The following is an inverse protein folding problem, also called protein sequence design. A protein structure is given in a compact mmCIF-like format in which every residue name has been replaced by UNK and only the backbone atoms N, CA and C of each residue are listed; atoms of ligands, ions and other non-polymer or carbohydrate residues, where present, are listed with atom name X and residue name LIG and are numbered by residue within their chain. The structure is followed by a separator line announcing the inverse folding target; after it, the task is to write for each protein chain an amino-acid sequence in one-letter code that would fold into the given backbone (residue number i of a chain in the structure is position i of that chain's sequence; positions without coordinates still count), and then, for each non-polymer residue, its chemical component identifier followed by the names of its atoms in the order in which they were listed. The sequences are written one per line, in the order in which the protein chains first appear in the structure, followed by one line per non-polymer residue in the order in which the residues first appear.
data_IF_014911428398
#
_entry.id   IF_014911428398
#
_cell.length_a   1.000
_cell.length_b   1.000
_cell.length_c   1.000
_cell.angle_alpha   90.00
_cell.angle_beta   90.00
_cell.angle_gamma   90.00
#
_symmetry.space_group_name_H-M   'P 1'
#
loop_
_entity.id
_entity.type
_entity.pdbx_description
1 polymer ?
#
# COMPACT_ATOMS: atom_id res chain seq x y z
N UNK A 1 43.73 -28.05 -16.64
CA UNK A 1 42.14 -28.06 -17.53
C UNK A 1 41.13 -28.10 -17.05
N UNK A 2 40.01 -27.05 -16.98
CA UNK A 2 38.68 -27.11 -16.64
C UNK A 2 38.41 -27.34 -17.68
N UNK A 3 37.42 -27.76 -18.43
CA UNK A 3 36.52 -27.99 -19.23
C UNK A 3 35.42 -26.57 -19.22
N UNK A 4 35.14 -25.18 -20.02
CA UNK A 4 34.25 -24.66 -20.83
C UNK A 4 33.06 -25.31 -21.52
N UNK A 5 32.05 -25.61 -20.99
CA UNK A 5 30.74 -25.96 -21.64
C UNK A 5 30.30 -23.89 -22.37
N UNK A 6 29.80 -23.88 -23.34
CA UNK A 6 29.39 -22.60 -23.88
C UNK A 6 28.03 -22.88 -23.57
N UNK A 7 27.22 -21.90 -22.63
CA UNK A 7 25.92 -21.64 -22.62
C UNK A 7 25.37 -20.90 -23.95
N UNK A 8 24.66 -21.69 -25.09
CA UNK A 8 24.15 -21.45 -26.10
C UNK A 8 22.78 -20.47 -25.24
N UNK A 9 22.34 -19.06 -25.50
CA UNK A 9 21.47 -18.42 -25.54
C UNK A 9 20.28 -19.08 -26.68
N UNK A 10 19.29 -19.67 -25.23
CA UNK A 10 18.03 -19.64 -26.05
C UNK A 10 17.33 -18.28 -26.62
N UNK A 11 17.26 -18.08 -27.92
CA UNK A 11 16.35 -16.63 -28.34
C UNK A 11 15.05 -17.64 -28.24
N UNK A 12 14.32 -16.62 -27.16
CA UNK A 12 13.18 -17.02 -26.94
C UNK A 12 12.85 -15.87 -28.32
N UNK A 13 11.82 -16.44 -29.42
CA UNK A 13 11.26 -14.94 -30.54
C UNK A 13 10.52 -14.43 -29.74
N UNK A 14 10.44 -13.43 -29.97
CA UNK A 14 9.34 -12.11 -29.88
C UNK A 14 8.52 -12.89 -31.01
N UNK A 15 7.33 -13.31 -30.91
CA UNK A 15 6.44 -12.85 -32.34
C UNK A 15 6.16 -11.27 -32.28
N UNK A 16 6.33 -10.48 -33.43
CA UNK A 16 5.96 -9.44 -33.43
C UNK A 16 5.26 -10.12 -35.02
N UNK A 17 3.66 -10.46 -34.85
CA UNK A 17 3.03 -10.80 -36.16
C UNK A 17 2.85 -9.05 -36.84
N UNK A 18 4.21 -8.42 -37.50
CA UNK A 18 4.21 -7.51 -37.91
C UNK A 18 2.99 -7.69 -39.56
N UNK A 19 1.71 -7.89 -39.68
CA UNK A 19 1.41 -7.75 -41.01
C UNK A 19 1.01 -6.41 -41.12
N UNK A 20 1.99 -5.43 -41.71
CA UNK A 20 1.72 -3.97 -42.52
C UNK A 20 0.96 -4.48 -43.97
N UNK A 21 -0.46 -4.66 -43.93
CA UNK A 21 -1.26 -4.52 -45.25
C UNK A 21 -2.21 -3.68 -44.37
N UNK A 22 -2.31 -2.30 -45.03
CA UNK A 22 -2.80 -1.37 -44.87
C UNK A 22 -4.21 -1.59 -45.40
N UNK A 23 -5.30 -1.85 -44.87
CA UNK A 23 -6.78 -2.12 -45.90
C UNK A 23 -7.52 -0.47 -45.76
N UNK A 24 -8.58 -0.27 -46.66
CA UNK A 24 -8.85 0.73 -46.98
C UNK A 24 -9.80 1.60 -45.55
N UNK A 25 -10.03 2.76 -45.60
CA UNK A 25 -9.87 3.51 -44.62
C UNK A 25 -11.61 3.64 -44.15
N UNK A 26 -10.89 2.54 -42.64
CA UNK A 26 -11.90 2.81 -41.78
C UNK A 26 -12.36 4.23 -41.17
N UNK A 27 -13.83 4.36 -40.82
CA UNK A 27 -14.28 5.35 -40.28
C UNK A 27 -14.63 6.04 -38.87
N UNK A 28 -14.42 7.14 -38.91
CA UNK A 28 -13.90 8.51 -37.59
C UNK A 28 -13.96 7.61 -36.03
N UNK A 29 -14.93 6.66 -35.96
CA UNK A 29 -14.64 5.73 -34.74
C UNK A 29 -13.20 4.96 -33.95
N UNK A 30 -13.11 4.32 -35.48
CA UNK A 30 -11.68 3.57 -35.70
C UNK A 30 -10.55 4.37 -35.40
N UNK A 31 -10.58 5.52 -36.38
CA UNK A 31 -9.15 6.27 -36.35
C UNK A 31 -8.64 6.56 -35.17
N UNK A 32 -9.29 6.74 -33.84
CA UNK A 32 -8.89 7.34 -32.68
C UNK A 32 -8.16 6.24 -31.97
N UNK A 33 -8.59 4.76 -32.24
CA UNK A 33 -8.14 3.40 -31.73
C UNK A 33 -6.49 3.51 -32.56
N UNK A 34 -6.30 3.30 -33.65
CA UNK A 34 -5.70 3.35 -34.36
C UNK A 34 -3.94 3.99 -33.99
N UNK A 35 -4.86 5.68 -34.27
CA UNK A 35 -3.91 6.73 -33.24
C UNK A 35 -3.62 6.55 -32.15
N UNK A 36 -4.41 6.07 -31.29
CA UNK A 36 -3.99 5.75 -29.73
C UNK A 36 -2.91 4.68 -29.76
N UNK A 37 -3.05 3.89 -30.53
CA UNK A 37 -2.44 2.19 -30.96
C UNK A 37 -0.36 2.62 -31.56
N UNK A 38 -1.13 3.38 -31.97
CA UNK A 38 0.37 3.89 -33.18
C UNK A 38 1.02 4.62 -32.08
N UNK A 39 0.57 5.40 -30.87
CA UNK A 39 1.19 6.63 -29.99
C UNK A 39 2.06 5.09 -28.85
N UNK A 40 1.21 4.66 -28.39
CA UNK A 40 1.44 3.25 -27.43
C UNK A 40 2.67 3.04 -27.90
N UNK A 41 2.69 2.49 -29.21
CA UNK A 41 3.82 1.81 -29.63
C UNK A 41 5.11 2.86 -30.29
N UNK A 42 4.75 3.77 -30.33
CA UNK A 42 5.66 5.04 -30.19
C UNK A 42 6.02 5.29 -28.83
N UNK A 43 5.15 5.38 -27.76
CA UNK A 43 6.00 5.21 -26.53
C UNK A 43 6.90 4.12 -26.09
N UNK A 44 6.32 3.19 -25.94
CA UNK A 44 7.15 1.64 -25.89
C UNK A 44 8.45 1.60 -26.52
N UNK A 45 8.38 1.56 -27.82
CA UNK A 45 9.88 2.16 -28.50
C UNK A 45 11.20 3.05 -28.00
N UNK A 46 10.50 3.75 -27.10
CA UNK A 46 10.82 4.81 -26.40
C UNK A 46 11.97 4.18 -25.17
N UNK A 47 11.47 3.29 -24.79
CA UNK A 47 11.54 2.41 -23.45
C UNK A 47 12.81 2.28 -23.42
N UNK A 48 13.84 2.31 -22.28
CA UNK A 48 14.68 1.76 -22.35
C UNK A 48 15.23 1.38 -21.09
N UNK A 49 15.82 0.25 -20.93
CA UNK A 49 16.19 0.06 -19.25
C UNK A 49 17.42 1.04 -18.48
N UNK A 50 16.50 1.22 -17.22
CA UNK A 50 16.71 1.92 -17.05
C UNK A 50 18.08 1.20 -15.53
N UNK A 51 19.35 1.61 -16.27
CA UNK A 51 20.35 1.28 -15.14
C UNK A 51 21.47 1.87 -14.18
N UNK A 52 20.51 3.04 -13.69
CA UNK A 52 20.68 3.98 -13.03
C UNK A 52 20.27 3.34 -11.12
N UNK A 53 21.20 3.84 -10.61
CA UNK A 53 20.68 3.58 -9.17
C UNK A 53 19.76 4.36 -8.20
N UNK A 54 18.96 3.77 -8.02
CA UNK A 54 17.67 4.29 -7.25
C UNK A 54 18.03 5.27 -5.96
N UNK A 55 18.54 5.88 -5.92
CA UNK A 55 18.81 7.00 -4.11
C UNK A 55 17.25 7.18 -3.55
N UNK A 56 16.16 6.66 -3.87
CA UNK A 56 14.87 6.88 -3.06
C UNK A 56 14.17 5.16 -3.92
N UNK A 57 13.42 4.71 -2.74
CA UNK A 57 12.24 4.14 -2.93
C UNK A 57 10.91 4.27 -2.09
N UNK A 58 9.65 4.17 -3.32
CA UNK A 58 8.66 4.05 -2.33
C UNK A 58 7.38 3.05 -2.95
N UNK A 59 7.49 2.03 -2.45
CA UNK A 59 6.35 0.96 -2.08
C UNK A 59 5.27 1.49 -1.66
N UNK A 60 4.11 1.39 -3.08
CA UNK A 60 3.07 1.51 -2.63
C UNK A 60 2.18 0.10 -2.52
N UNK A 61 1.52 -0.18 -1.47
CA UNK A 61 0.64 -1.63 -1.43
C UNK A 61 -1.09 -1.26 -1.15
N UNK A 62 -1.72 -1.78 -1.98
CA UNK A 62 -3.19 -1.51 -2.29
C UNK A 62 -3.27 -2.72 -1.46
N UNK A 63 -4.29 -3.26 -0.10
CA UNK A 63 -3.97 -4.04 0.75
C UNK A 63 -5.64 -4.80 0.06
N UNK A 64 -5.57 -6.33 -0.52
CA UNK A 64 -6.58 -6.23 -1.20
C UNK A 64 -6.33 -5.88 -2.73
N UNK A 65 -5.92 -5.11 -3.05
CA UNK A 65 -6.13 -4.10 -4.82
C UNK A 65 -5.81 -5.34 -5.55
N UNK A 66 -6.97 -6.39 -5.69
CA UNK A 66 -6.47 -7.26 -7.17
C UNK A 66 -6.81 -6.76 -8.88
N UNK A 67 -6.72 -7.04 -9.28
CA UNK A 67 -6.84 -6.55 -10.59
C UNK A 67 -8.68 -6.44 -10.89
N UNK A 68 -9.41 -6.83 -10.97
CA UNK A 68 -10.96 -6.43 -10.86
C UNK A 68 -11.24 -5.09 -9.71
N UNK A 69 -10.59 -4.93 -8.76
CA UNK A 69 -10.27 -3.62 -8.09
C UNK A 69 -10.16 -2.71 -8.87
N UNK A 70 -8.45 -2.71 -9.27
CA UNK A 70 -8.57 -1.84 -10.32
C UNK A 70 -9.01 -1.34 -11.65
N UNK A 71 -9.71 -2.16 -12.40
CA UNK A 71 -10.80 -2.01 -13.49
C UNK A 71 -11.85 -1.20 -12.69
N UNK A 72 -12.49 -1.85 -11.82
CA UNK A 72 -13.52 -0.88 -11.65
C UNK A 72 -13.05 0.30 -10.85
N UNK A 73 -12.11 0.66 -10.27
CA UNK A 73 -11.55 1.47 -9.73
C UNK A 73 -11.42 2.71 -10.67
N UNK A 74 -10.57 2.32 -11.73
CA UNK A 74 -10.75 3.56 -13.13
C UNK A 74 -11.81 3.33 -13.51
N UNK A 75 -12.63 1.86 -13.89
CA UNK A 75 -14.06 3.12 -14.47
C UNK A 75 -14.80 4.30 -13.34
N UNK A 76 -14.72 3.85 -12.14
CA UNK A 76 -15.17 5.00 -11.19
C UNK A 76 -14.81 6.33 -11.31
N UNK A 77 -13.60 6.05 -11.23
CA UNK A 77 -13.13 7.86 -11.26
C UNK A 77 -13.30 8.46 -12.46
N UNK A 78 -13.18 7.38 -13.49
CA UNK A 78 -13.53 8.31 -14.85
C UNK A 78 -14.97 9.01 -15.19
N UNK A 79 -16.20 7.92 -14.40
CA UNK A 79 -17.61 8.19 -14.21
C UNK A 79 -17.71 9.72 -13.32
N UNK A 80 -17.02 9.57 -12.26
CA UNK A 80 -16.45 10.52 -11.10
C UNK A 80 -16.43 12.00 -11.56
N UNK A 81 -15.80 11.80 -13.33
CA UNK A 81 -15.62 13.52 -13.97
C UNK A 81 -16.70 13.65 -15.03
N UNK A 82 -17.76 12.80 -14.75
CA UNK A 82 -18.27 12.66 -16.39
C UNK A 82 -18.20 12.23 -17.10
N UNK A 83 -16.87 11.28 -17.25
CA UNK A 83 -16.65 10.26 -18.68
C UNK A 83 -17.77 9.38 -18.09
N UNK A 84 -17.12 8.30 -19.43
CA UNK A 84 -18.10 6.85 -19.47
C UNK A 84 -16.86 5.88 -18.60
N UNK A 85 -15.85 6.09 -18.08
CA UNK A 85 -15.10 5.33 -17.34
C UNK A 85 -14.34 4.79 -17.98
N UNK A 86 -15.01 3.36 -18.89
CA UNK A 86 -13.63 2.49 -19.40
C UNK A 86 -12.21 3.21 -19.87
N UNK A 87 -12.28 4.56 -20.39
CA UNK A 87 -11.18 4.85 -21.14
C UNK A 87 -10.19 5.57 -20.15
N UNK A 88 -10.47 5.44 -19.02
CA UNK A 88 -9.69 6.12 -17.79
C UNK A 88 -8.47 5.47 -17.34
N UNK A 89 -7.36 6.37 -16.77
CA UNK A 89 -6.56 5.49 -16.35
C UNK A 89 -6.21 6.07 -14.74
N UNK A 90 -6.29 5.64 -13.69
CA UNK A 90 -5.48 5.32 -12.77
C UNK A 90 -4.10 5.74 -13.18
N UNK A 91 -3.28 6.81 -11.59
CA UNK A 91 -2.41 7.42 -12.05
C UNK A 91 -1.19 6.38 -12.24
N UNK A 92 -1.44 5.39 -11.83
CA UNK A 92 -0.21 3.86 -11.33
C UNK A 92 -0.70 3.30 -12.81
N UNK A 93 -0.93 3.13 -13.45
CA UNK A 93 -1.51 2.52 -14.84
C UNK A 93 -0.73 2.80 -15.97
N UNK A 94 -0.27 4.39 -15.91
CA UNK A 94 0.56 5.14 -16.56
C UNK A 94 1.86 4.31 -16.79
N UNK A 95 2.61 3.43 -15.54
CA UNK A 95 3.93 3.52 -15.44
C UNK A 95 4.35 2.58 -16.29
N UNK A 96 5.37 2.35 -16.98
CA UNK A 96 6.21 1.73 -18.11
C UNK A 96 6.05 0.23 -17.91
N UNK A 97 6.04 0.14 -16.53
CA UNK A 97 6.96 -1.81 -16.38
C UNK A 97 5.63 -2.79 -15.52
N UNK A 98 5.06 -3.36 -15.62
CA UNK A 98 3.99 -4.54 -15.27
C UNK A 98 4.44 -5.87 -15.12
N UNK A 99 4.33 -5.94 -13.99
CA UNK A 99 4.68 -7.39 -13.77
C UNK A 99 3.21 -8.42 -12.91
N UNK A 100 3.11 -10.14 -12.96
CA UNK A 100 2.50 -10.48 -12.19
C UNK A 100 2.72 -11.26 -10.95
N UNK A 101 2.45 -10.96 -10.08
CA UNK A 101 3.01 -11.55 -8.34
C UNK A 101 2.13 -12.56 -8.06
N UNK A 102 2.82 -13.86 -7.58
CA UNK A 102 2.22 -15.04 -7.44
C UNK A 102 2.33 -14.79 -5.47
N UNK A 103 1.23 -14.95 -5.38
CA UNK A 103 0.97 -14.44 -3.98
C UNK A 103 0.59 -15.25 -2.41
N UNK A 104 0.63 -16.61 -2.72
CA UNK A 104 0.51 -17.76 -1.74
C UNK A 104 1.56 -17.84 -0.90
N UNK A 105 0.98 -17.93 0.61
CA UNK A 105 1.67 -17.82 1.46
C UNK A 105 2.58 -19.48 1.64
N UNK A 106 3.54 -20.16 2.56
CA UNK A 106 4.37 -21.38 2.62
C UNK A 106 3.26 -22.03 3.15
N UNK A 107 2.29 -21.91 3.75
CA UNK A 107 1.01 -22.48 4.36
C UNK A 107 -0.50 -22.65 3.82
N UNK A 108 -0.11 -21.50 2.99
CA UNK A 108 -2.04 -21.16 2.49
C UNK A 108 -1.85 -20.81 0.97
N UNK A 109 -2.57 -21.23 0.37
CA UNK A 109 -2.64 -21.05 -1.50
C UNK A 109 -3.72 -19.85 -1.62
N UNK A 110 -4.86 -19.30 -0.55
CA UNK A 110 -4.94 -17.83 -0.78
C UNK A 110 -4.33 -17.00 0.80
N UNK A 111 -3.73 -15.83 0.73
CA UNK A 111 -2.66 -16.01 1.69
C UNK A 111 -3.39 -14.78 3.05
N UNK A 112 -2.91 -13.98 3.63
CA UNK A 112 -2.93 -12.92 4.42
C UNK A 112 -2.15 -12.04 4.27
N UNK A 113 -2.33 -10.43 4.92
CA UNK A 113 -1.57 -9.36 4.53
C UNK A 113 0.25 -9.95 5.10
N UNK A 114 -0.31 -10.41 6.48
CA UNK A 114 1.13 -10.59 7.41
C UNK A 114 2.14 -11.47 6.45
N UNK A 115 1.60 -12.70 5.61
CA UNK A 115 3.02 -13.29 4.86
C UNK A 115 3.46 -12.92 3.40
N UNK A 116 2.38 -12.29 2.93
CA UNK A 116 2.39 -11.55 1.82
C UNK A 116 3.40 -10.51 2.03
N UNK A 117 2.96 -9.28 2.73
CA UNK A 117 3.84 -8.39 3.46
C UNK A 117 5.38 -8.54 3.85
N UNK A 118 5.53 -9.69 4.29
CA UNK A 118 6.70 -10.43 4.93
C UNK A 118 7.09 -10.87 3.64
N UNK A 119 7.25 -11.65 2.77
CA UNK A 119 7.81 -11.66 1.64
C UNK A 119 7.75 -10.51 0.45
N UNK A 120 6.92 -9.46 0.69
CA UNK A 120 7.78 -8.06 0.08
C UNK A 120 8.69 -7.49 0.85
N UNK A 121 8.65 -7.40 1.89
CA UNK A 121 9.61 -6.49 2.55
C UNK A 121 10.81 -7.46 2.99
N UNK A 122 10.67 -8.76 2.77
CA UNK A 122 12.77 -9.58 3.24
C UNK A 122 13.05 -10.24 2.21
N UNK A 123 12.26 -10.36 0.92
CA UNK A 123 12.07 -11.27 -0.41
C UNK A 123 11.98 -12.52 0.55
N UNK A 124 11.60 -13.28 1.24
CA UNK A 124 11.23 -14.26 1.91
C UNK A 124 9.94 -14.99 1.81
N UNK A 125 9.29 -15.62 1.63
CA UNK A 125 7.90 -16.18 1.48
C UNK A 125 7.79 -16.83 3.04
N UNK A 126 6.66 -16.63 3.91
CA UNK A 126 6.69 -16.77 5.05
C UNK A 126 5.37 -17.59 5.42
N UNK A 127 4.82 -17.67 6.63
CA UNK A 127 3.36 -18.26 6.86
C UNK A 127 2.18 -17.58 7.26
N UNK A 128 1.05 -17.53 6.79
CA UNK A 128 -0.23 -16.33 6.87
C UNK A 128 -0.10 -16.42 8.45
N UNK A 129 -0.45 -15.11 9.01
CA UNK A 129 -0.37 -14.47 10.17
C UNK A 129 0.80 -14.60 11.56
N UNK A 130 1.94 -14.26 10.57
CA UNK A 130 3.50 -14.30 11.09
C UNK A 130 3.85 -13.47 10.51
N UNK A 131 4.86 -12.53 10.87
CA UNK A 131 5.68 -11.10 10.49
C UNK A 131 7.12 -10.59 11.05
N UNK A 132 7.72 -11.03 9.43
CA UNK A 132 9.14 -10.39 9.04
C UNK A 132 9.92 -11.72 10.21
N UNK A 133 9.77 -12.80 10.11
CA UNK A 133 9.97 -14.15 10.89
C UNK A 133 10.25 -15.29 9.23
N UNK A 134 10.84 -16.13 9.30
CA UNK A 134 10.79 -17.14 8.24
C UNK A 134 9.67 -18.21 8.75
N UNK A 135 9.99 -19.02 7.69
CA UNK A 135 8.83 -20.13 7.50
C UNK A 135 8.74 -21.12 8.74
N UNK A 136 9.66 -21.30 9.18
CA UNK A 136 9.92 -22.14 10.32
C UNK A 136 9.33 -22.21 11.79
N UNK A 137 8.79 -20.96 11.98
CA UNK A 137 8.31 -20.22 12.90
C UNK A 137 6.98 -20.83 13.13
N UNK A 138 6.77 -21.38 14.69
CA UNK A 138 4.93 -21.70 14.97
C UNK A 138 4.38 -20.54 15.09
N UNK A 139 2.67 -20.30 14.14
CA UNK A 139 2.57 -19.21 14.78
C UNK A 139 2.32 -18.79 16.11
N UNK A 140 1.83 -17.90 16.74
CA UNK A 140 1.70 -17.78 18.00
C UNK A 140 2.51 -18.06 19.30
N UNK A 141 3.79 -18.83 18.73
CA UNK A 141 4.63 -19.09 19.88
C UNK A 141 6.08 -18.33 19.60
N UNK A 142 6.18 -17.62 20.87
CA UNK A 142 7.06 -16.46 21.24
C UNK A 142 8.82 -17.20 20.89
N UNK A 143 8.65 -18.05 21.81
CA UNK A 143 9.97 -18.92 21.92
C UNK A 143 10.43 -19.33 20.38
N UNK A 144 9.50 -19.77 19.55
CA UNK A 144 10.05 -20.11 18.50
C UNK A 144 10.34 -19.51 17.47
N UNK A 145 9.96 -18.19 17.30
CA UNK A 145 10.35 -16.86 16.83
C UNK A 145 11.80 -16.11 16.95
N UNK A 146 12.52 -16.96 18.01
CA UNK A 146 13.59 -16.24 18.67
C UNK A 146 14.86 -16.71 17.61
N UNK A 147 15.94 -15.70 17.01
CA UNK A 147 16.87 -16.15 15.55
C UNK A 147 16.11 -16.74 14.31
N UNK A 148 14.88 -16.35 14.44
CA UNK A 148 14.43 -16.73 12.91
C UNK A 148 14.00 -15.07 12.36
N UNK A 149 14.02 -13.87 12.64
CA UNK A 149 13.77 -13.02 12.48
C UNK A 149 14.99 -12.89 11.40
N UNK A 150 13.83 -11.96 10.08
CA UNK A 150 14.13 -11.76 8.96
C UNK A 150 14.10 -10.55 8.43
N UNK A 151 15.56 -9.71 8.06
CA UNK A 151 15.93 -8.34 7.99
C UNK A 151 14.82 -8.26 6.97
N UNK A 152 14.00 -6.88 7.39
CA UNK A 152 13.54 -5.90 6.28
C UNK A 152 13.83 -5.01 5.53
N UNK A 153 13.55 -4.57 4.61
CA UNK A 153 14.26 -3.66 3.45
C UNK A 153 14.41 -2.17 4.13
N UNK A 154 12.89 -1.94 4.99
CA UNK A 154 13.37 -0.46 5.69
C UNK A 154 14.65 -0.85 6.59
N UNK A 155 14.84 -2.10 7.25
CA UNK A 155 15.89 -1.52 7.93
C UNK A 155 17.15 -1.80 7.51
N UNK A 156 17.10 -2.41 6.51
CA UNK A 156 18.49 -2.38 5.25
C UNK A 156 18.76 -0.74 4.98
N UNK A 157 17.59 0.09 4.86
CA UNK A 157 17.92 1.49 4.15
C UNK A 157 18.20 2.11 5.38
N UNK A 158 17.70 2.03 6.52
CA UNK A 158 17.84 2.47 7.82
C UNK A 158 19.93 2.49 8.11
N UNK A 159 19.63 1.04 7.93
CA UNK A 159 21.31 0.69 8.21
C UNK A 159 22.34 0.87 7.15
N UNK A 160 22.37 1.27 6.06
CA UNK A 160 22.72 2.23 4.81
C UNK A 160 22.84 3.65 5.28
N UNK A 161 22.17 4.13 6.23
CA UNK A 161 21.65 5.86 6.50
C UNK A 161 20.47 6.26 5.64
N UNK A 162 19.89 6.01 5.55
CA UNK A 162 18.74 6.32 4.26
C UNK A 162 17.51 6.83 5.20
N UNK A 163 16.98 7.39 5.26
CA UNK A 163 15.74 7.73 5.83
C UNK A 163 14.55 7.01 5.49
N UNK A 164 13.85 6.82 6.44
CA UNK A 164 12.67 5.48 6.08
C UNK A 164 11.33 6.29 6.77
N UNK A 165 9.91 5.57 6.38
CA UNK A 165 8.47 5.87 6.87
C UNK A 165 7.85 4.80 6.11
N UNK A 166 6.79 5.04 7.00
CA UNK A 166 5.74 4.08 6.97
C UNK A 166 4.23 4.69 6.76
N UNK A 167 3.08 5.06 5.88
CA UNK A 167 2.45 5.58 6.15
C UNK A 167 1.19 4.55 5.52
N UNK A 168 0.13 4.68 6.35
CA UNK A 168 -0.61 3.93 6.02
C UNK A 168 -2.51 4.19 6.16
N UNK A 169 -3.49 4.07 5.89
CA UNK A 169 -4.94 4.22 6.79
C UNK A 169 -5.52 3.34 7.39
N UNK A 170 -4.72 1.92 7.75
CA UNK A 170 -4.72 1.09 8.86
C UNK A 170 -4.41 1.38 9.90
N UNK A 171 -4.50 0.70 11.39
CA UNK A 171 -3.65 0.70 12.58
C UNK A 171 -1.95 0.59 11.67
N UNK A 172 -1.13 1.66 12.24
CA UNK A 172 0.45 1.34 12.58
C UNK A 172 0.84 -0.15 12.63
N UNK A 173 0.12 -0.39 13.55
CA UNK A 173 0.33 -1.80 14.42
C UNK A 173 -0.37 -3.14 13.11
N UNK A 174 -0.66 -2.16 12.22
CA UNK A 174 -1.40 -3.95 11.39
C UNK A 174 -0.49 -4.36 10.64
N UNK A 175 -0.87 -5.70 9.85
CA UNK A 175 0.13 -6.51 9.45
C UNK A 175 0.66 -5.93 8.21
N UNK A 176 0.69 -5.14 7.36
CA UNK A 176 1.06 -4.89 6.25
C UNK A 176 2.12 -3.95 6.48
N UNK A 177 1.80 -2.61 7.59
CA UNK A 177 2.81 -1.54 7.70
C UNK A 177 3.85 -2.31 9.37
N UNK A 178 3.23 -3.40 10.29
CA UNK A 178 3.83 -3.89 10.75
C UNK A 178 5.19 -4.62 9.94
N UNK A 179 5.18 -5.24 9.58
CA UNK A 179 6.16 -6.04 8.44
C UNK A 179 6.94 -5.53 7.89
N UNK A 180 7.43 -3.98 7.75
CA UNK A 180 8.52 -2.90 7.78
C UNK A 180 9.26 -2.86 8.98
N UNK A 181 8.96 -3.40 10.02
CA UNK A 181 9.74 -2.78 10.83
C UNK A 181 9.49 -3.78 12.24
N UNK A 182 8.41 -4.71 12.71
CA UNK A 182 8.00 -5.80 13.58
C UNK A 182 8.43 -7.01 12.83
N UNK A 183 8.97 -7.99 14.04
CA UNK A 183 9.11 -9.58 13.62
C UNK A 183 8.30 -10.19 14.84
N UNK A 184 7.09 -10.73 14.77
CA UNK A 184 6.14 -11.37 15.73
C UNK A 184 6.06 -12.59 14.74
N UNK A 185 5.58 -13.74 15.69
CA UNK A 185 4.86 -15.22 15.22
C UNK A 185 3.49 -14.76 15.29
N UNK A 186 2.64 -13.49 15.24
CA UNK A 186 1.18 -13.64 15.60
C UNK A 186 1.21 -11.85 15.10
N UNK A 187 0.14 -12.05 14.15
CA UNK A 187 0.02 -10.52 13.50
C UNK A 187 -0.79 -9.48 14.46
N UNK A 188 -1.99 -10.07 15.35
CA UNK A 188 -2.34 -9.95 16.25
C UNK A 188 -1.81 -9.20 17.57
N UNK A 189 -0.60 -9.64 17.92
CA UNK A 189 0.09 -9.03 18.54
C UNK A 189 0.16 -7.48 18.82
N UNK A 190 -0.72 -6.62 18.48
CA UNK A 190 -0.53 -5.03 18.37
C UNK A 190 -0.34 -4.51 19.61
N UNK A 191 -0.45 -4.48 20.58
CA UNK A 191 0.07 -4.16 21.49
C UNK A 191 0.16 -5.05 22.79
N UNK A 192 0.66 -4.65 24.14
CA UNK A 192 0.97 -5.71 24.62
C UNK A 192 -0.16 -6.29 25.80
N UNK A 193 -1.33 -6.25 25.45
CA UNK A 193 -2.90 -6.71 25.72
C UNK A 193 -2.89 -7.92 25.06
N UNK A 194 -2.12 -7.82 24.11
CA UNK A 194 -3.00 -8.75 23.04
C UNK A 194 -1.31 -9.97 23.03
N UNK A 195 -0.86 -9.98 24.19
CA UNK A 195 0.20 -11.23 24.37
C UNK A 195 -0.02 -11.99 25.43
N UNK A 196 -0.13 -13.66 25.15
CA UNK A 196 -0.32 -14.03 25.84
C UNK A 196 0.97 -14.74 26.58
N UNK A 197 0.67 -14.98 28.23
CA UNK A 197 2.03 -14.82 29.27
C UNK A 197 3.07 -15.95 28.55
N UNK A 198 3.20 -17.08 27.15
CA UNK A 198 4.03 -17.51 27.11
C UNK A 198 4.68 -16.50 26.69
N UNK A 199 4.24 -15.00 25.41
CA UNK A 199 5.09 -14.23 24.89
C UNK A 199 5.79 -13.37 26.01
N UNK A 200 4.81 -12.96 26.74
CA UNK A 200 5.37 -12.06 27.83
C UNK A 200 6.60 -12.43 28.96
N UNK A 201 6.67 -14.38 29.15
CA UNK A 201 7.24 -14.85 29.78
C UNK A 201 8.65 -14.92 28.89
N UNK A 202 8.17 -15.00 27.50
CA UNK A 202 9.53 -15.48 26.49
C UNK A 202 10.11 -14.16 25.69
N UNK A 203 9.86 -12.68 26.68
CA UNK A 203 10.16 -11.44 26.36
C UNK A 203 10.09 -10.94 24.99
N UNK A 204 8.96 -11.72 24.18
CA UNK A 204 8.41 -11.09 23.20
C UNK A 204 7.51 -9.68 23.44
N UNK A 205 8.25 -8.77 22.37
CA UNK A 205 7.64 -7.36 22.40
C UNK A 205 6.51 -7.12 21.02
N UNK A 206 5.31 -6.59 21.84
CA UNK A 206 3.88 -5.78 20.68
C UNK A 206 4.46 -5.34 20.03
N UNK A 207 3.68 -4.96 18.87
CA UNK A 207 4.43 -4.33 17.33
C UNK A 207 4.14 -3.09 18.02
N UNK A 208 3.33 -2.60 18.41
CA UNK A 208 3.17 -0.97 18.91
C UNK A 208 4.77 -0.76 19.74
N UNK A 209 5.08 -1.48 20.52
CA UNK A 209 7.17 -1.38 21.01
C UNK A 209 7.95 -1.37 19.99
N UNK A 210 7.57 -2.58 19.00
CA UNK A 210 9.02 -2.72 18.16
C UNK A 210 9.05 -1.47 16.99
N UNK A 211 7.75 -0.63 16.79
CA UNK A 211 7.95 0.62 16.14
C UNK A 211 8.55 1.57 17.07
N UNK A 212 8.26 1.82 18.20
CA UNK A 212 9.35 3.25 19.36
C UNK A 212 10.27 2.43 19.38
N UNK A 213 11.13 1.32 19.77
CA UNK A 213 11.87 0.29 20.42
C UNK A 213 12.41 0.42 18.54
N UNK A 214 12.82 0.85 17.91
CA UNK A 214 13.20 0.60 16.78
C UNK A 214 15.28 0.65 16.46
N UNK A 215 15.45 -0.21 16.15
CA UNK A 215 17.02 -0.53 16.66
C UNK A 215 18.15 -0.09 16.34
N UNK A 216 17.41 0.56 14.44
CA UNK A 216 18.37 0.59 13.72
C UNK A 216 18.56 1.72 13.12
N UNK A 217 19.73 2.24 12.37
CA UNK A 217 20.03 3.51 12.17
C UNK A 217 19.96 4.74 13.17
N UNK A 218 19.33 5.42 13.04
CA UNK A 218 18.73 6.60 13.76
C UNK A 218 17.01 6.72 14.10
N UNK A 219 16.56 5.56 13.88
CA UNK A 219 15.61 5.74 14.60
C UNK A 219 14.70 5.98 12.94
N UNK A 220 13.23 5.26 13.08
CA UNK A 220 12.39 6.01 11.69
C UNK A 220 11.94 7.41 11.67
N UNK A 221 11.97 7.80 10.92
CA UNK A 221 11.73 9.09 10.35
C UNK A 221 10.43 9.32 10.19
N UNK A 222 9.41 9.07 9.99
CA UNK A 222 7.86 8.90 9.22
C UNK A 222 7.23 7.80 9.53
N UNK A 223 6.30 7.69 11.00
CA UNK A 223 5.07 6.62 10.63
C UNK A 223 3.97 7.30 10.98
N UNK A 224 2.75 6.81 10.06
CA UNK A 224 1.36 7.66 10.00
C UNK A 224 0.24 7.36 9.58
N UNK A 225 -0.80 6.57 10.19
CA UNK A 225 -1.86 6.09 10.20
C UNK A 225 -2.92 6.20 11.31
N UNK A 226 -3.31 5.53 11.51
CA UNK A 226 -4.33 5.34 12.88
C UNK A 226 -3.59 4.45 13.69
N UNK A 227 -4.33 3.76 14.82
CA UNK A 227 -4.14 2.92 16.17
C UNK A 227 -3.77 3.39 17.36
N UNK A 228 -4.19 4.81 17.77
CA UNK A 228 -3.86 5.67 19.29
C UNK A 228 -4.28 4.06 20.41
N UNK A 229 -5.47 3.51 20.08
CA UNK A 229 -5.35 2.46 21.71
C UNK A 229 -4.00 1.51 21.67
N UNK A 230 -3.76 1.25 20.68
CA UNK A 230 -2.48 0.28 21.12
C UNK A 230 -0.65 0.84 21.50
N UNK A 231 -1.04 2.95 21.57
CA UNK A 231 0.16 3.18 22.00
C UNK A 231 0.08 4.07 23.50
N UNK A 232 -1.60 4.50 23.75
CA UNK A 232 -2.16 5.09 25.01
C UNK A 232 -2.01 3.86 26.04
N UNK A 233 -1.89 3.93 27.38
CA UNK A 233 -2.29 3.28 28.39
C UNK A 233 -3.39 3.50 28.72
N UNK A 234 -4.54 2.11 29.03
CA UNK A 234 -6.12 2.27 29.76
C UNK A 234 -6.16 3.33 30.83
N UNK A 235 -5.31 4.08 31.21
CA UNK A 235 -5.29 4.94 32.29
C UNK A 235 -5.25 6.63 31.60
N UNK A 236 -5.44 6.21 30.18
CA UNK A 236 -5.38 8.01 29.53
C UNK A 236 -6.89 7.62 28.42
N UNK A 237 -7.57 8.90 28.69
CA UNK A 237 -8.76 8.59 27.24
C UNK A 237 -8.10 9.14 26.10
N UNK A 238 -9.01 8.47 25.41
CA UNK A 238 -8.62 9.02 23.73
C UNK A 238 -8.81 10.14 23.40
N UNK A 239 -8.19 10.95 23.16
CA UNK A 239 -8.09 12.45 22.47
C UNK A 239 -9.36 13.12 21.85
N UNK A 240 -9.55 12.37 20.94
CA UNK A 240 -10.89 12.30 20.04
C UNK A 240 -12.10 11.70 20.67
N UNK A 241 -11.94 10.30 21.04
CA UNK A 241 -12.67 9.69 21.47
C UNK A 241 -13.04 9.48 23.23
N UNK A 242 -13.43 10.51 23.65
CA UNK A 242 -12.80 10.63 25.17
C UNK A 242 -14.09 10.02 26.30
N UNK A 243 -14.80 9.09 25.60
CA UNK A 243 -15.29 7.82 26.36
C UNK A 243 -14.94 6.56 26.50
N UNK A 244 -13.43 6.85 25.46
CA UNK A 244 -12.84 5.68 25.31
C UNK A 244 -11.14 5.71 25.68
N UNK A 245 -10.76 4.81 25.90
CA UNK A 245 -9.06 4.88 26.53
C UNK A 245 -8.20 4.35 25.28
N UNK A 246 -6.99 4.29 25.64
CA UNK A 246 -6.11 3.18 25.27
C UNK A 246 -5.59 2.12 25.79
N UNK A 247 -5.54 1.06 25.00
CA UNK A 247 -5.45 -0.60 25.73
C UNK A 247 -4.08 -1.57 26.45
N UNK A 248 -3.23 -0.06 26.59
CA UNK A 248 -2.23 -0.65 26.87
C UNK A 248 -2.23 -0.99 28.32
N UNK A 249 -1.80 -2.26 28.80
CA UNK A 249 -1.86 -2.53 30.25
C UNK A 249 -0.61 -2.65 31.37
N UNK A 250 0.70 -2.33 30.19
CA UNK A 250 1.91 -1.56 30.84
C UNK A 250 2.35 -0.42 31.74
N UNK A 251 0.95 0.48 31.42
CA UNK A 251 0.72 2.19 31.48
C UNK A 251 1.88 2.74 30.66
N UNK A 252 2.33 2.34 29.45
CA UNK A 252 3.23 3.32 29.09
C UNK A 252 2.52 4.12 27.97
N UNK A 253 3.10 5.10 27.99
CA UNK A 253 2.36 6.13 26.57
C UNK A 253 3.71 5.93 25.75
N UNK A 254 3.33 5.37 24.26
CA UNK A 254 4.26 5.43 23.80
C UNK A 254 4.59 6.35 22.86
N UNK A 255 3.32 7.13 22.49
CA UNK A 255 2.94 8.51 21.61
C UNK A 255 4.06 9.21 22.60
N UNK A 256 4.10 9.59 23.46
CA UNK A 256 5.21 10.42 24.54
C UNK A 256 6.45 10.30 24.76
N UNK A 257 6.75 8.42 24.46
CA UNK A 257 7.90 8.07 24.29
C UNK A 257 8.45 8.41 22.61
N UNK A 258 7.92 8.35 21.76
CA UNK A 258 8.61 8.94 20.41
C UNK A 258 9.00 9.97 20.77
N UNK A 259 8.30 11.09 21.30
CA UNK A 259 8.69 12.49 21.72
C UNK A 259 9.89 12.74 22.26
N UNK A 260 10.26 11.79 23.07
CA UNK A 260 10.96 12.14 24.37
C UNK A 260 12.64 11.04 23.50
N UNK A 261 12.37 10.51 22.87
CA UNK A 261 13.57 9.67 22.30
C UNK A 261 14.23 9.86 20.66
N UNK A 262 13.59 10.71 20.21
CA UNK A 262 14.01 11.55 19.15
C UNK A 262 14.08 13.12 19.13
N UNK A 263 15.03 13.79 18.95
CA UNK A 263 15.52 15.35 18.83
C UNK A 263 14.51 15.68 17.27
N UNK A 264 14.22 16.70 17.73
CA UNK A 264 12.68 17.59 16.66
C UNK A 264 12.19 16.30 16.02
N UNK A 265 11.30 15.58 17.52
CA UNK A 265 10.22 15.14 17.33
C UNK A 265 8.61 15.94 17.34
N UNK A 266 8.62 15.39 16.87
CA UNK A 266 6.90 15.41 16.94
C UNK A 266 5.57 14.39 16.54
N UNK A 267 4.28 14.89 17.65
CA UNK A 267 3.63 13.73 17.55
C UNK A 267 2.28 14.65 17.28
N UNK A 268 1.16 14.19 16.56
CA UNK A 268 -0.32 14.35 15.85
C UNK A 268 -1.06 13.61 15.88
N UNK A 269 -2.38 14.06 15.77
CA UNK A 269 -3.26 12.74 15.96
C UNK A 269 -4.48 13.68 15.37
N UNK A 270 -4.74 14.56 14.70
CA UNK A 270 -5.60 15.33 13.95
C UNK A 270 -5.47 16.16 13.23
N UNK A 271 -6.13 16.64 11.86
CA UNK A 271 -5.76 17.46 10.80
C UNK A 271 -4.94 18.79 11.03
N UNK A 272 -5.23 19.16 12.43
CA UNK A 272 -4.90 20.34 12.68
C UNK A 272 -3.58 20.84 12.33
N UNK A 273 -3.10 19.77 13.53
CA UNK A 273 -1.98 19.01 13.94
C UNK A 273 -1.02 19.12 13.13
N UNK A 274 -1.40 18.18 12.27
CA UNK A 274 -0.79 17.42 10.96
C UNK A 274 -0.61 19.01 9.93
N UNK A 275 -1.49 19.96 9.85
CA UNK A 275 -0.76 21.22 8.76
C UNK A 275 -0.29 21.84 9.96
N UNK A 276 -0.31 22.12 10.78
CA UNK A 276 0.91 22.83 11.65
C UNK A 276 2.34 22.07 11.62
N UNK A 277 2.46 20.85 10.97
CA UNK A 277 3.79 20.25 11.11
C UNK A 277 4.97 20.98 9.75
N UNK A 278 5.78 21.87 10.41
CA UNK A 278 7.21 22.28 9.55
C UNK A 278 7.83 21.28 9.22
N UNK A 279 8.04 20.43 8.27
CA UNK A 279 8.44 19.47 7.32
C UNK A 279 10.18 20.06 7.31
N UNK A 280 10.58 21.16 7.46
CA UNK A 280 12.08 21.95 7.52
C UNK A 280 12.86 21.63 8.87
N UNK A 281 11.56 21.38 10.01
CA UNK A 281 11.95 21.63 10.98
C UNK A 281 11.95 20.13 12.05
N UNK A 282 10.90 19.20 11.55
CA UNK A 282 10.64 17.92 12.36
C UNK A 282 11.66 16.79 11.45
N UNK A 283 12.23 16.69 12.31
CA UNK A 283 12.87 14.81 11.87
C UNK A 283 12.24 13.75 12.15
N UNK A 284 11.81 13.67 13.39
CA UNK A 284 10.69 12.69 13.18
C UNK A 284 9.56 12.67 13.74
N UNK A 285 8.19 12.01 12.74
CA UNK A 285 6.97 12.43 13.17
C UNK A 285 6.36 11.21 13.33
N UNK A 286 5.74 11.12 14.40
CA UNK A 286 4.75 9.65 14.69
C UNK A 286 2.88 10.93 14.32
N UNK A 287 1.98 10.39 13.71
CA UNK A 287 0.85 10.61 13.33
C UNK A 287 0.19 9.80 13.66
N UNK A 288 -0.87 9.35 14.49
CA UNK A 288 -1.84 8.35 15.07
C UNK A 288 -3.76 9.34 14.48
N UNK A 289 -3.84 9.21 13.52
CA UNK A 289 -5.38 9.87 13.25
C UNK A 289 -6.85 9.20 13.41
N UNK A 290 -6.54 8.12 14.09
CA UNK A 290 -7.78 7.55 14.63
C UNK A 290 -7.34 6.82 15.64
N UNK A 291 -8.63 6.31 16.73
CA UNK A 291 -8.48 5.53 17.95
C UNK A 291 -7.94 4.01 17.43
N UNK A 292 -8.84 3.66 16.21
CA UNK A 292 -8.34 2.29 15.30
C UNK A 292 -8.17 2.43 14.05
N UNK A 293 -8.45 1.71 12.93
CA UNK A 293 -8.18 2.42 11.63
C UNK A 293 -8.47 3.33 10.91
N UNK A 294 -8.07 4.47 10.22
CA UNK A 294 -7.97 5.37 9.66
C UNK A 294 -9.78 5.38 9.22
N UNK A 295 -10.66 6.48 9.19
CA UNK A 295 -12.14 6.07 8.26
C UNK A 295 -11.73 6.20 6.79
N UNK A 296 -12.74 5.61 6.15
CA UNK A 296 -12.94 5.35 4.81
C UNK A 296 -12.75 6.58 4.19
N UNK A 297 -12.25 6.91 2.91
CA UNK A 297 -11.47 7.93 2.20
C UNK A 297 -13.31 8.42 2.27
N UNK A 298 -14.23 8.05 1.52
CA UNK A 298 -15.36 8.65 1.20
C UNK A 298 -16.04 9.04 3.04
N UNK A 299 -16.11 8.42 4.12
CA UNK A 299 -16.59 9.04 5.62
C UNK A 299 -15.54 9.62 6.27
N UNK A 300 -13.95 10.14 5.56
CA UNK A 300 -13.63 10.82 5.98
C UNK A 300 -13.52 12.28 6.20
N UNK A 301 -14.26 12.71 5.52
CA UNK A 301 -14.76 14.38 5.39
C UNK A 301 -16.04 14.46 6.76
N UNK A 302 -16.72 13.69 7.60
CA UNK A 302 -17.18 13.43 8.64
C UNK A 302 -16.16 13.05 9.94
N UNK A 303 -15.12 13.01 9.63
CA UNK A 303 -14.44 13.19 11.03
C UNK A 303 -14.60 14.09 11.54
N UNK A 304 -14.50 13.99 13.19
CA UNK A 304 -14.85 15.25 13.99
C UNK A 304 -13.48 16.26 13.88
N UNK A 305 -12.54 15.56 14.63
CA UNK A 305 -11.13 16.00 14.68
C UNK A 305 -10.48 16.43 13.04
N UNK A 306 -10.97 15.59 12.09
CA UNK A 306 -10.45 15.65 10.50
C UNK A 306 -9.20 14.98 10.42
N UNK A 307 -9.32 13.90 9.70
CA UNK A 307 -7.90 13.43 9.03
C UNK A 307 -7.24 13.39 7.98
N UNK A 308 -5.69 13.45 8.14
CA UNK A 308 -5.21 13.61 6.69
C UNK A 308 -5.53 12.45 5.60
N UNK A 309 -5.78 12.68 4.31
CA UNK A 309 -5.85 11.47 3.08
C UNK A 309 -4.41 11.22 3.09
N UNK A 310 -4.55 9.93 2.35
CA UNK A 310 -3.03 9.15 2.14
C UNK A 310 -2.45 9.91 1.49
N UNK A 311 -2.69 10.90 0.15
CA UNK A 311 -2.12 11.64 -0.87
C UNK A 311 -1.10 12.94 0.47
N UNK A 312 -2.48 13.57 1.25
CA UNK A 312 -0.96 14.34 2.05
C UNK A 312 -0.32 13.89 3.20
N UNK A 313 -0.74 12.32 3.72
CA UNK A 313 0.58 12.24 4.47
C UNK A 313 1.42 11.35 3.38
N UNK A 314 1.31 10.79 2.51
CA UNK A 314 2.15 10.72 1.44
C UNK A 314 3.55 11.97 1.24
N UNK A 315 2.71 13.19 1.06
CA UNK A 315 3.51 14.46 0.56
C UNK A 315 4.14 14.94 1.70
N UNK A 316 3.59 14.96 2.82
CA UNK A 316 4.57 15.61 4.46
C UNK A 316 5.96 14.07 4.56
N UNK A 317 5.11 13.18 4.04
CA UNK A 317 6.78 12.01 4.37
C UNK A 317 7.54 12.29 3.55
N UNK A 318 7.07 12.61 2.00
CA UNK A 318 8.30 13.10 0.73
C UNK A 318 9.06 14.58 1.74
N UNK A 319 8.60 15.25 1.94
CA UNK A 319 8.85 16.76 2.42
C UNK A 319 9.96 16.28 3.20
N UNK A 320 9.72 15.63 4.77
CA UNK A 320 10.79 14.93 5.54
C UNK A 320 11.74 14.39 5.27
N UNK A 321 11.51 13.19 4.64
CA UNK A 321 12.24 12.18 4.13
C UNK A 321 13.77 12.83 2.89
N UNK A 322 12.97 13.59 2.09
CA UNK A 322 13.84 13.71 1.04
C UNK A 322 15.06 14.48 1.72
N UNK A 323 15.12 15.42 2.83
CA UNK A 323 16.08 15.74 3.68
C UNK A 323 17.56 15.54 3.64
N UNK A 324 17.23 13.99 3.43
CA UNK A 324 18.44 13.21 3.69
C UNK A 324 18.99 12.82 2.38
N UNK A 325 20.07 13.43 2.22
CA UNK A 325 20.93 13.55 0.94
C UNK A 325 21.42 12.09 0.44
N UNK A 326 21.20 10.88 1.63
CA UNK A 326 21.51 9.63 1.03
C UNK A 326 20.60 8.65 0.29
N UNK A 327 18.88 9.47 0.38
CA UNK A 327 17.43 9.26 -0.07
C UNK A 327 17.05 8.47 0.91
N UNK A 328 15.74 7.93 0.64
CA UNK A 328 15.11 7.34 1.42
C UNK A 328 13.82 6.31 1.11
N UNK A 329 13.88 5.37 2.20
CA UNK A 329 12.34 4.39 1.54
C UNK A 329 11.14 4.66 2.13
N UNK A 330 10.25 4.80 1.69
CA UNK A 330 8.89 5.03 1.95
C UNK A 330 7.99 3.95 1.41
N UNK A 331 7.17 3.28 2.68
CA UNK A 331 5.93 2.18 2.42
C UNK A 331 4.16 3.19 2.35
N UNK A 332 4.05 2.92 1.88
CA UNK A 332 2.44 3.56 1.87
C UNK A 332 1.24 3.04 1.05
N UNK A 333 0.14 2.66 2.48
CA UNK A 333 -0.25 1.60 2.16
C UNK A 333 -1.92 2.43 2.05
N UNK A 334 -2.54 1.79 1.10
CA UNK A 334 -4.16 1.97 1.01
C UNK A 334 -5.20 0.73 1.48
N UNK A 335 -4.71 0.49 2.75
CA UNK A 335 -5.54 -0.44 3.62
C UNK A 335 -6.45 -0.37 3.68
N UNK A 336 -7.68 0.52 3.74
CA UNK A 336 -8.94 0.04 3.87
C UNK A 336 -9.33 -0.27 3.06
N UNK A 337 -8.97 -0.73 1.60
CA UNK A 337 -9.43 -1.26 0.37
C UNK A 337 -9.81 -2.50 0.84
N UNK A 338 -8.75 -3.81 1.36
CA UNK A 338 -8.96 -4.74 1.97
C UNK A 338 -10.60 -4.53 2.66
N UNK A 339 -10.41 -3.88 3.79
CA UNK A 339 -11.90 -3.95 4.60
C UNK A 339 -12.86 -3.72 4.21
N UNK A 340 -12.67 -2.82 3.40
CA UNK A 340 -14.30 -2.41 2.35
C UNK A 340 -14.40 -3.36 1.53
N UNK A 341 -13.72 -4.29 0.88
CA UNK A 341 -13.90 -5.33 0.62
C UNK A 341 -14.25 -6.76 1.60
N UNK A 342 -13.74 -6.72 2.41
CA UNK A 342 -14.36 -7.46 3.16
C UNK A 342 -15.45 -7.47 3.99
N UNK A 343 -16.03 -6.10 4.51
CA UNK A 343 -17.56 -5.64 4.34
C UNK A 343 -18.45 -5.86 3.04
N UNK A 344 -18.03 -6.68 1.96
CA UNK A 344 -18.65 -6.47 0.76
C UNK A 344 -19.31 -4.97 0.24
N UNK A 345 -18.35 -4.03 0.84
CA UNK A 345 -18.61 -2.40 0.40
C UNK A 345 -17.91 -1.92 -0.97
N UNK A 346 -18.03 -2.63 -2.13
CA UNK A 346 -17.64 -1.93 -3.38
C UNK A 346 -17.25 -0.44 -3.54
N UNK A 347 -18.49 0.71 -3.33
CA UNK A 347 -18.33 1.73 -3.21
C UNK A 347 -16.92 2.37 -2.43
N UNK A 348 -16.98 2.09 -0.96
CA UNK A 348 -15.71 2.74 -0.21
C UNK A 348 -14.41 1.64 -0.91
N UNK A 349 -14.47 0.57 -1.04
CA UNK A 349 -12.82 -0.29 -1.58
C UNK A 349 -12.84 0.62 -2.53
N UNK A 350 -13.38 0.85 -3.86
CA UNK A 350 -12.58 1.28 -4.92
C UNK A 350 -12.92 2.98 -5.07
N UNK A 351 -13.39 3.78 -3.65
CA UNK A 351 -13.26 5.46 -3.43
C UNK A 351 -11.77 5.26 -2.55
N UNK A 352 -11.16 4.51 -1.92
CA UNK A 352 -9.97 4.12 -1.18
C UNK A 352 -8.87 3.54 -2.70
N UNK A 353 -9.33 2.94 -2.78
CA UNK A 353 -8.43 2.79 -4.20
C UNK A 353 -8.00 3.67 -5.42
N UNK A 354 -9.04 4.71 -5.66
CA UNK A 354 -8.90 6.29 -6.30
C UNK A 354 -8.24 7.05 -5.35
N UNK A 355 -8.07 7.50 -3.84
CA UNK A 355 -7.35 7.40 -3.01
C UNK A 355 -5.62 7.58 -3.20
N UNK A 356 -5.87 6.00 -3.25
CA UNK A 356 -4.54 5.85 -3.25
C UNK A 356 -3.90 5.67 -4.24
N UNK A 357 -4.99 5.86 -5.71
CA UNK A 357 -3.96 6.32 -6.95
C UNK A 357 -3.29 7.66 -6.91
N UNK A 358 -4.19 8.83 -6.14
CA UNK A 358 -3.59 10.07 -6.07
C UNK A 358 -2.74 10.54 -4.96
N UNK A 359 -2.13 9.28 -4.24
CA UNK A 359 -1.16 9.13 -3.17
C UNK A 359 0.06 8.80 -4.40
N UNK A 360 -0.25 7.83 -5.08
CA UNK A 360 0.63 7.60 -6.15
C UNK A 360 1.32 8.98 -7.06
N UNK A 361 0.14 9.46 -7.69
CA UNK A 361 -0.05 10.69 -7.95
C UNK A 361 1.12 11.66 -7.53
N UNK A 362 0.49 11.99 -6.43
CA UNK A 362 1.32 12.63 -5.23
C UNK A 362 2.70 12.61 -5.77
N UNK A 363 3.70 11.54 -5.19
CA UNK A 363 4.60 10.92 -5.15
C UNK A 363 5.75 11.12 -6.16
N UNK A 364 4.63 10.44 -7.30
CA UNK A 364 5.36 11.21 -8.66
C UNK A 364 5.64 12.37 -9.31
N UNK A 365 4.70 13.04 -8.87
CA UNK A 365 4.91 14.66 -8.69
C UNK A 365 5.75 15.51 -7.53
N UNK A 366 6.61 14.92 -6.63
CA UNK A 366 7.09 14.99 -5.86
C UNK A 366 8.53 14.24 -5.80
N UNK A 367 8.84 13.54 -7.01
CA UNK A 367 9.56 12.84 -6.87
C UNK A 367 10.84 12.96 -8.26
N UNK A 368 11.57 12.54 -8.56
CA UNK A 368 12.67 12.53 -9.85
C UNK A 368 12.59 11.16 -10.31
N UNK A 369 11.91 10.51 -11.47
CA UNK A 369 12.11 9.63 -11.77
C UNK A 369 13.82 9.14 -12.16
N UNK A 370 14.24 10.04 -12.47
CA UNK A 370 16.04 9.62 -12.62
C UNK A 370 16.71 8.78 -10.64
N UNK A 371 15.82 9.71 -10.51
CA UNK A 371 16.66 8.43 -8.91
C UNK A 371 15.71 7.74 -8.07
N UNK A 372 14.35 8.00 -8.37
CA UNK A 372 12.99 7.56 -7.14
C UNK A 372 12.68 6.30 -7.93
N UNK A 373 13.18 5.03 -7.84
CA UNK A 373 12.01 3.88 -8.00
C UNK A 373 10.71 3.86 -7.02
N UNK A 374 9.67 3.83 -7.78
CA UNK A 374 8.03 3.48 -7.61
C UNK A 374 7.66 2.44 -7.94
N UNK A 375 7.16 1.93 -7.25
CA UNK A 375 6.77 0.12 -6.91
C UNK A 375 5.08 0.41 -6.72
N UNK A 376 4.06 -0.21 -7.66
CA UNK A 376 2.19 -0.58 -6.99
C UNK A 376 2.55 -1.30 -7.20
N UNK A 377 1.70 -2.25 -5.96
CA UNK A 377 1.59 -3.80 -5.88
C UNK A 377 0.47 -3.21 -4.90
N UNK A 378 -0.45 -4.79 -5.39
CA UNK A 378 -1.43 -5.30 -3.67
C UNK A 378 -0.54 -6.63 -3.42
N UNK A 379 -0.54 -6.95 -2.05
CA UNK A 379 -0.31 -7.82 -1.30
C UNK A 379 -1.20 -9.44 -1.61
N UNK A 380 -2.65 -9.37 -1.89
CA UNK A 380 -3.71 -10.12 -2.44
C UNK A 380 -4.29 -9.53 -2.90
N UNK A 381 -5.06 -10.64 -3.75
CA UNK A 381 -6.49 -10.25 -4.44
C UNK A 381 -8.03 -10.13 -3.21
N UNK A 382 -9.27 -9.84 -4.03
CA UNK A 382 -10.37 -10.10 -3.38
C UNK A 382 -11.06 -11.12 -4.48
N UNK A 383 -12.32 -11.69 -3.76
CA UNK A 383 -13.41 -12.49 -4.50
C UNK A 383 -14.00 -11.37 -5.14
N UNK A 384 -13.66 -10.10 -5.33
CA UNK A 384 -15.02 -9.10 -5.72
C UNK A 384 -14.49 -9.40 -7.67
N UNK A 385 -15.58 -9.17 -8.26
CA UNK A 385 -15.67 -9.90 -9.53
C UNK A 385 -16.65 -8.60 -10.24
N UNK A 386 -16.73 -7.86 -11.38
CA UNK A 386 -17.72 -7.54 -12.31
C UNK A 386 -18.02 -8.16 -13.38
N UNK A 387 -19.27 -7.98 -13.44
CA UNK A 387 -19.81 -9.41 -14.68
C UNK A 387 -21.34 -8.62 -15.24
N UNK A 388 -21.69 -9.41 -15.84
CA UNK A 388 -23.14 -9.27 -16.60
C UNK A 388 -22.74 -8.62 -18.23
N UNK A 389 -22.94 -8.30 -18.84
CA UNK A 389 -22.87 -7.32 -19.79
C UNK A 389 -23.10 -6.28 -20.49
N UNK A 390 -22.69 -5.09 -19.21
CA UNK A 390 -23.20 -3.70 -19.31
C UNK A 390 -22.81 -2.96 -20.35
N UNK A 391 -23.74 -2.13 -21.18
CA UNK A 391 -23.43 -1.35 -22.19
C UNK A 391 -22.20 0.25 -22.05
N UNK A 392 -21.65 0.54 -22.74
CA UNK A 392 -20.58 1.29 -21.79
C UNK A 392 -20.73 2.44 -21.38
N UNK A 393 -20.19 2.94 -20.50
CA UNK A 393 -20.82 4.30 -19.60
C UNK A 393 -22.11 3.79 -18.62
N UNK A 394 -21.94 2.42 -18.28
CA UNK A 394 -22.78 1.86 -17.10
C UNK A 394 -22.71 2.69 -16.14
N UNK A 395 -23.20 2.61 -14.89
CA UNK A 395 -22.47 2.98 -13.79
C UNK A 395 -22.15 2.12 -13.24
N UNK A 396 -20.90 1.88 -12.75
CA UNK A 396 -19.93 0.68 -12.00
C UNK A 396 -20.69 0.06 -11.01
N UNK A 397 -21.26 0.78 -10.11
CA UNK A 397 -22.28 0.39 -8.54
C UNK A 397 -23.59 0.28 -9.33
N UNK A 398 -23.91 0.34 -10.76
CA UNK A 398 -25.47 0.07 -11.05
C UNK A 398 -25.46 -1.17 -11.25
N UNK A 399 -27.33 -1.53 -11.48
CA UNK A 399 -27.65 -2.57 -12.37
C UNK A 399 -26.86 -2.50 -14.08
N UNK A 400 -27.52 -3.09 -14.40
CA UNK A 400 -27.14 -3.67 -15.34
C UNK A 400 -28.14 -2.99 -16.51
N UNK A 401 -26.90 -2.00 -17.66
CA UNK A 401 -28.01 -1.88 -18.89
C UNK A 401 -27.52 -2.73 -19.99
N UNK A 402 -28.13 -3.34 -20.96
CA UNK A 402 -27.10 -4.03 -21.67
C UNK A 402 -27.77 -3.60 -23.00
N UNK A 403 -27.00 -3.82 -24.45
CA UNK A 403 -27.57 -3.60 -25.49
C UNK A 403 -28.57 -4.43 -26.04
N UNK A 404 -28.77 -3.56 -27.04
CA UNK A 404 -30.21 -4.56 -28.18
C UNK A 404 -29.52 -4.99 -29.45
N UNK A 405 -30.15 -5.71 -30.54
CA UNK A 405 -30.02 -6.75 -31.23
C UNK A 405 -28.76 -5.59 -32.33
N UNK A 406 -29.13 -4.02 -32.39
CA UNK A 406 -28.40 -3.18 -32.70
C UNK A 406 -27.48 -2.60 -32.03
N UNK A 407 -27.04 -2.85 -30.84
CA UNK A 407 -25.90 -2.31 -30.43
C UNK A 407 -26.06 -1.24 -29.51
N UNK A 408 -27.52 -0.82 -29.14
CA UNK A 408 -27.86 0.23 -28.24
C UNK A 408 -28.32 -0.01 -26.95
N UNK A 409 -28.46 0.80 -26.12
CA UNK A 409 -28.39 0.66 -24.71
C UNK A 409 -30.01 0.55 -24.75
N UNK A 410 -30.53 -0.22 -23.86
CA UNK A 410 -32.07 -0.89 -23.76
C UNK A 410 -31.86 0.35 -22.48
N UNK A 411 -33.82 0.50 -23.12
CA UNK A 411 -34.47 1.55 -21.77
C UNK A 411 -34.34 1.05 -20.03
N UNK A 412 -34.24 -0.47 -20.28
CA UNK A 412 -34.59 -1.07 -18.47
C UNK A 412 -33.09 -1.80 -18.10
N UNK A 413 -33.25 -2.07 -17.03
CA UNK A 413 -32.09 -3.58 -16.21
C UNK A 413 -32.68 -4.49 -16.69
N UNK A 414 -31.41 -5.61 -16.78
CA UNK A 414 -31.39 -6.83 -16.75
C UNK A 414 -30.37 -7.17 -15.98
N UNK A 415 -31.06 -8.74 -15.34
CA UNK A 415 -30.54 -9.71 -14.65
C UNK A 415 -28.83 -9.89 -15.15
N UNK A 416 -27.90 -9.98 -14.83
CA UNK A 416 -26.64 -10.08 -15.55
C UNK A 416 -26.37 -11.69 -15.69
#
# INVERSE_FOLDING_TARGET
MKKVYPVTSLVTGLFVLSLAALPPAATAGGMRSYRDDANGVKKSGKLRADHRRARNVILFVGDGMGISTVTAARILEGQLRGENGEENLLEFETLPNVALSKTYNTNQQVPDSAGTMTAMMTGEKSKAGVISVDQTVTRGDCASAKGHELLTFLEEAEMVGKSTGVVTTTRLTHATPAATYAHVPERNWEDDHDLPAEAVTNGCKDIARQLIEFPYGNGLEVAMGGGRRNFLPRSEADPEETSKTGERDDNRNLSKEWVSDYPNAAFVWNQAQFDAIDPAKVDHLLGLFNRSHMQYEYDRPNDIAGEPSLAQMTAKSIEILRKNKKGFFLMVEGGRIDHAHHAGNAFRALTDTIEFAKAVKTAREMTDNDDTLIIVTADHSHVFTMGGYPTRGNPILGKVIGNDSSGNPEPGYKLA
#
